data_IF_596508239750
#
_entry.id   IF_596508239750
#
_cell.length_a   1.000
_cell.length_b   1.000
_cell.length_c   1.000
_cell.angle_alpha   90.00
_cell.angle_beta   90.00
_cell.angle_gamma   90.00
#
_symmetry.space_group_name_H-M   'P 1'
#
loop_
_entity.id
_entity.type
_entity.pdbx_description
1 polymer ?
#
# COMPACT_ATOMS: atom_id res chain seq x y z
N UNK A 1 -8.19 -10.24 -12.99
CA UNK A 1 -7.25 -8.52 -12.52
C UNK A 1 -5.63 -8.72 -13.02
N UNK A 2 -5.65 -7.34 -14.15
CA UNK A 2 -4.18 -7.17 -14.45
C UNK A 2 -3.73 -6.12 -13.32
N UNK A 3 -2.50 -6.63 -12.34
CA UNK A 3 -1.53 -5.71 -11.49
C UNK A 3 -0.73 -4.79 -12.36
N UNK A 4 -1.24 -3.91 -13.32
CA UNK A 4 -0.87 -2.79 -14.00
C UNK A 4 -1.76 -1.19 -14.06
N UNK A 5 -1.43 -0.47 -13.79
CA UNK A 5 -1.64 0.85 -13.98
C UNK A 5 -3.13 0.38 -15.06
N UNK A 6 -2.79 -0.04 -16.04
CA UNK A 6 -4.42 -0.17 -16.80
C UNK A 6 -5.13 -0.83 -16.01
N UNK A 7 -4.93 -2.14 -15.59
CA UNK A 7 -5.46 -3.36 -15.03
C UNK A 7 -6.44 -2.54 -13.71
N UNK A 8 -5.55 -2.02 -12.98
CA UNK A 8 -6.09 -1.16 -12.19
C UNK A 8 -7.30 -0.41 -11.97
N UNK A 9 -7.05 0.83 -13.28
CA UNK A 9 -7.76 1.81 -13.51
C UNK A 9 -9.20 0.55 -14.37
N UNK A 10 -9.04 -0.58 -15.11
CA UNK A 10 -10.36 -1.03 -15.44
C UNK A 10 -10.93 -1.51 -14.29
N UNK A 11 -10.06 -1.74 -13.23
CA UNK A 11 -10.84 -2.05 -11.67
C UNK A 11 -11.57 -0.83 -11.21
N UNK A 12 -11.34 0.04 -11.82
CA UNK A 12 -11.85 1.43 -10.94
C UNK A 12 -11.33 2.10 -9.99
N UNK A 13 -9.88 1.86 -9.92
CA UNK A 13 -9.04 2.52 -9.52
C UNK A 13 -8.79 3.66 -10.11
N UNK A 14 -8.56 5.15 -9.41
CA UNK A 14 -8.31 6.23 -9.92
C UNK A 14 -6.57 6.80 -9.08
N UNK A 15 -6.62 7.89 -8.56
CA UNK A 15 -5.66 9.04 -8.14
C UNK A 15 -4.28 9.04 -9.13
N UNK A 16 -3.40 8.02 -9.07
CA UNK A 16 -2.38 7.36 -9.50
C UNK A 16 -1.33 8.74 -9.36
N UNK A 17 -0.87 9.13 -8.47
CA UNK A 17 -0.37 10.63 -8.12
C UNK A 17 1.05 10.00 -7.25
N UNK A 18 2.29 10.35 -7.59
CA UNK A 18 3.33 10.50 -7.00
C UNK A 18 3.22 10.82 -5.11
N UNK A 19 3.43 10.52 -4.76
CA UNK A 19 3.90 10.44 -3.23
C UNK A 19 4.47 11.62 -2.79
N UNK A 20 5.38 12.26 -3.43
CA UNK A 20 6.31 13.39 -2.91
C UNK A 20 5.22 14.88 -3.70
N UNK A 21 4.23 14.36 -4.62
CA UNK A 21 3.55 15.36 -4.86
C UNK A 21 2.20 15.15 -4.28
N UNK A 22 1.42 14.68 -3.88
CA UNK A 22 0.32 13.78 -3.33
C UNK A 22 -0.32 14.98 -2.62
N UNK A 23 -1.61 15.60 -3.02
CA UNK A 23 -2.58 16.42 -2.48
C UNK A 23 -3.51 15.79 -1.15
N UNK A 24 -3.35 15.62 -0.09
CA UNK A 24 -4.64 15.08 0.54
C UNK A 24 -5.91 15.64 0.31
N UNK A 25 -6.54 16.81 0.13
CA UNK A 25 -7.54 17.42 -0.45
C UNK A 25 -8.05 16.34 -1.91
N UNK A 26 -7.36 15.87 -2.71
CA UNK A 26 -7.76 14.96 -3.83
C UNK A 26 -8.12 13.53 -3.42
N UNK A 27 -7.99 13.40 -2.35
CA UNK A 27 -8.34 12.09 -1.61
C UNK A 27 -9.51 11.88 -1.13
N UNK A 28 -10.63 11.27 -2.08
CA UNK A 28 -12.18 11.52 -1.25
C UNK A 28 -11.78 10.64 0.33
N UNK A 29 -12.80 11.19 1.15
CA UNK A 29 -13.52 10.88 2.40
C UNK A 29 -14.13 9.48 3.17
N UNK A 30 -14.46 9.41 1.65
CA UNK A 30 -15.59 7.73 1.66
C UNK A 30 -13.84 6.13 1.77
N UNK A 31 -14.93 5.50 2.47
CA UNK A 31 -14.22 3.92 2.18
C UNK A 31 -13.69 3.73 1.16
N UNK A 32 -12.65 2.78 1.43
CA UNK A 32 -12.20 2.31 0.27
C UNK A 32 -10.90 1.38 0.17
N UNK A 33 -10.36 1.13 -0.71
CA UNK A 33 -9.07 0.07 -1.07
C UNK A 33 -7.90 1.51 -1.74
N UNK A 34 -7.00 1.36 -1.43
CA UNK A 34 -5.99 2.27 -2.16
C UNK A 34 -4.57 1.19 -2.50
N UNK A 35 -3.79 1.35 -3.49
CA UNK A 35 -2.47 0.73 -3.83
C UNK A 35 -1.41 1.70 -3.70
N UNK A 36 0.19 1.68 -3.54
CA UNK A 36 0.77 1.73 -3.79
C UNK A 36 1.68 0.82 -5.11
N UNK A 37 1.97 1.61 -6.05
CA UNK A 37 2.43 1.02 -7.34
C UNK A 37 3.90 1.94 -7.60
N UNK A 38 4.91 1.25 -8.26
CA UNK A 38 5.84 2.00 -8.96
C UNK A 38 5.62 2.32 -10.23
N UNK A 39 6.31 3.45 -10.81
CA UNK A 39 5.94 3.90 -12.07
C UNK A 39 7.26 3.21 -13.02
N UNK A 40 6.47 3.55 -14.52
CA UNK A 40 7.28 2.83 -15.09
C UNK A 40 8.70 3.02 -15.58
N UNK A 41 9.68 2.02 -15.43
CA UNK A 41 10.72 2.13 -15.83
C UNK A 41 12.00 2.42 -13.96
N UNK A 42 10.51 1.96 -12.42
CA UNK A 42 11.27 1.93 -11.33
C UNK A 42 12.30 0.90 -11.11
N UNK A 43 13.45 1.28 -9.86
CA UNK A 43 14.16 -0.10 -10.26
C UNK A 43 14.30 0.10 -8.32
N UNK A 44 14.25 -0.91 -7.73
CA UNK A 44 13.98 -0.84 -6.49
C UNK A 44 15.80 -0.72 -6.02
N UNK A 45 15.85 0.05 -5.22
CA UNK A 45 17.23 0.82 -4.54
C UNK A 45 16.47 0.41 -2.89
N UNK A 46 16.91 -0.22 -2.33
CA UNK A 46 17.03 -0.31 -0.87
C UNK A 46 17.72 0.71 0.25
N UNK A 47 16.92 1.50 1.00
CA UNK A 47 17.80 1.78 1.79
C UNK A 47 18.31 1.20 3.01
N UNK A 48 19.51 1.39 3.83
CA UNK A 48 20.06 0.71 4.89
C UNK A 48 19.12 0.74 5.89
N UNK A 49 18.40 2.18 6.36
CA UNK A 49 17.59 2.32 7.02
C UNK A 49 16.23 2.63 6.73
N UNK A 50 14.87 2.44 7.42
CA UNK A 50 13.73 2.62 6.77
C UNK A 50 13.78 4.41 7.50
N UNK A 51 12.78 5.13 6.79
CA UNK A 51 12.53 5.97 6.94
C UNK A 51 10.89 6.06 7.71
N UNK A 52 10.10 5.01 7.97
CA UNK A 52 9.30 4.93 8.57
C UNK A 52 9.26 5.18 10.32
N UNK A 53 8.41 5.48 10.69
CA UNK A 53 7.90 5.66 12.53
C UNK A 53 8.52 4.27 12.76
N UNK A 54 9.14 4.53 14.00
CA UNK A 54 9.52 3.29 15.02
C UNK A 54 7.62 2.81 15.69
N UNK A 55 7.37 1.82 15.60
CA UNK A 55 5.98 1.12 16.44
C UNK A 55 6.36 0.19 17.43
N UNK A 56 5.52 0.64 18.47
CA UNK A 56 6.18 -0.51 19.76
C UNK A 56 7.62 -0.67 20.31
N UNK A 57 8.12 0.45 19.99
CA UNK A 57 9.63 0.36 19.83
C UNK A 57 10.29 -0.73 18.94
N UNK A 58 9.70 -1.13 18.01
CA UNK A 58 10.34 -1.88 17.11
C UNK A 58 11.09 -1.12 15.72
N UNK A 59 12.14 -1.14 15.11
CA UNK A 59 12.60 -0.74 13.84
C UNK A 59 11.91 -1.45 12.54
N UNK A 60 11.86 -0.40 11.94
CA UNK A 60 10.74 -0.87 10.39
C UNK A 60 11.96 -1.83 9.50
N UNK A 61 13.16 -0.95 9.79
CA UNK A 61 14.23 -1.71 8.80
C UNK A 61 14.36 -3.06 8.54
N UNK A 62 14.22 -3.79 7.78
CA UNK A 62 14.64 -5.02 7.07
C UNK A 62 15.88 -5.11 6.12
N UNK A 63 17.23 -5.80 6.36
CA UNK A 63 18.64 -6.05 5.55
C UNK A 63 18.19 -6.11 4.27
N UNK A 64 18.95 -5.76 3.33
CA UNK A 64 18.92 -5.93 1.96
C UNK A 64 18.23 -7.57 1.05
N UNK A 65 18.82 -8.54 1.83
CA UNK A 65 18.50 -9.95 1.73
C UNK A 65 16.95 -9.95 1.85
N UNK A 66 16.74 -9.56 3.08
CA UNK A 66 14.96 -10.00 2.84
C UNK A 66 14.17 -9.08 2.41
N UNK A 67 14.46 -7.98 2.12
CA UNK A 67 13.89 -6.90 1.15
C UNK A 67 13.84 -7.59 -0.44
N UNK A 68 14.91 -7.99 -1.01
CA UNK A 68 14.99 -8.32 -2.46
C UNK A 68 13.96 -9.90 -2.25
N UNK A 69 14.01 -10.58 -1.23
CA UNK A 69 13.17 -11.78 -0.98
C UNK A 69 11.69 -11.22 -1.28
N UNK A 70 11.64 -10.43 -0.80
CA UNK A 70 10.23 -9.44 -1.54
C UNK A 70 9.84 -8.96 -2.41
N UNK A 71 10.64 -8.68 -2.83
CA UNK A 71 10.29 -8.18 -4.34
C UNK A 71 9.81 -8.89 -5.25
N UNK A 72 9.03 -8.57 -6.46
CA UNK A 72 8.87 -9.16 -7.59
C UNK A 72 8.50 -8.40 -8.91
N UNK A 73 9.61 -8.80 -9.20
CA UNK A 73 9.58 -7.77 -10.64
C UNK A 73 9.05 -8.03 -12.05
N UNK A 74 7.65 -8.66 -11.62
CA UNK A 74 6.55 -9.38 -13.30
C UNK A 74 5.48 -8.02 -12.62
N UNK A 75 5.60 -7.33 -11.70
CA UNK A 75 4.21 -6.32 -11.57
C UNK A 75 4.90 -5.10 -10.70
N UNK A 76 3.85 -3.79 -11.12
CA UNK A 76 3.94 -2.66 -10.62
C UNK A 76 3.45 -2.53 -9.87
N UNK A 77 2.48 -3.15 -8.72
CA UNK A 77 1.45 -3.12 -7.44
C UNK A 77 2.56 -3.80 -6.33
N UNK A 78 2.67 -2.56 -5.59
CA UNK A 78 3.90 -2.78 -4.39
C UNK A 78 3.36 -3.06 -3.24
N UNK A 79 2.08 -2.67 -3.14
CA UNK A 79 0.88 -2.69 -1.67
C UNK A 79 -0.51 -2.75 -1.87
N UNK A 80 -1.39 -3.27 -1.42
CA UNK A 80 -2.53 -2.54 -1.12
C UNK A 80 -3.23 -3.06 0.07
N UNK A 81 -3.83 -2.12 0.67
CA UNK A 81 -4.65 -2.04 1.42
C UNK A 81 -6.10 -1.53 1.70
N UNK A 82 -7.01 -1.82 2.54
CA UNK A 82 -7.95 -0.91 2.95
C UNK A 82 -7.96 0.46 3.95
N UNK A 83 -8.91 1.49 3.39
CA UNK A 83 -9.91 2.73 4.49
C UNK A 83 -10.97 2.44 4.78
N UNK A 84 -11.38 1.89 6.30
CA UNK A 84 -12.43 1.08 6.68
C UNK A 84 -13.23 3.03 7.55
N UNK A 85 -14.16 2.63 8.00
CA UNK A 85 -14.46 3.73 8.72
C UNK A 85 -14.48 4.08 9.94
N UNK A 86 -13.30 3.26 10.38
CA UNK A 86 -12.70 3.50 11.79
C UNK A 86 -13.68 3.04 13.22
N UNK A 87 -13.33 2.69 14.45
CA UNK A 87 -14.22 2.58 15.53
C UNK A 87 -15.31 3.55 15.65
N UNK A 88 -15.35 4.92 15.22
CA UNK A 88 -15.64 6.10 15.21
C UNK A 88 -16.76 6.27 14.47
N UNK A 89 -16.80 5.68 12.76
CA UNK A 89 -17.49 5.96 11.62
C UNK A 89 -17.04 7.28 10.91
N UNK A 90 -16.12 7.67 10.95
CA UNK A 90 -15.23 9.25 10.89
C UNK A 90 -13.94 9.31 9.98
N UNK A 91 -13.53 8.02 9.39
CA UNK A 91 -12.46 7.73 9.12
C UNK A 91 -12.58 6.85 7.57
N UNK A 92 -11.54 6.80 6.50
CA UNK A 92 -11.76 6.65 5.13
C UNK A 92 -10.18 6.77 4.70
N UNK A 93 -10.70 7.22 3.06
CA UNK A 93 -9.42 6.38 2.18
C UNK A 93 -8.11 7.93 2.58
N UNK A 94 -8.56 9.10 2.27
CA UNK A 94 -8.16 10.10 2.45
C UNK A 94 -7.26 9.99 3.99
N UNK A 95 -7.68 9.37 5.41
CA UNK A 95 -7.45 9.47 6.89
C UNK A 95 -6.30 8.11 6.57
N UNK A 96 -6.53 6.88 6.06
CA UNK A 96 -5.91 5.95 6.53
C UNK A 96 -4.41 6.30 5.14
N UNK A 97 -4.47 7.00 3.44
CA UNK A 97 -3.41 7.20 3.21
C UNK A 97 -2.52 8.44 4.04
N UNK A 98 -3.34 9.14 4.80
CA UNK A 98 -2.29 10.37 5.06
C UNK A 98 -1.56 9.71 6.17
N UNK A 99 -2.31 8.71 6.86
CA UNK A 99 -1.51 7.86 7.49
C UNK A 99 -0.18 7.06 7.65
N UNK A 100 -0.04 6.45 6.43
CA UNK A 100 0.59 5.81 5.67
C UNK A 100 1.81 6.65 5.08
N UNK A 101 1.21 7.88 4.79
CA UNK A 101 2.37 9.02 4.34
C UNK A 101 3.22 9.60 5.34
N UNK A 102 2.45 9.59 6.82
CA UNK A 102 2.74 10.24 7.90
C UNK A 102 3.85 8.93 8.80
N UNK A 103 3.52 7.99 8.34
CA UNK A 103 4.51 6.60 8.56
C UNK A 103 6.03 6.70 7.92
N UNK A 104 5.50 7.03 6.72
CA UNK A 104 7.17 7.14 6.17
C UNK A 104 7.92 8.27 6.28
N UNK A 105 7.23 8.98 6.94
CA UNK A 105 7.69 10.44 7.57
C UNK A 105 8.53 10.48 8.79
N UNK A 106 8.69 8.99 9.38
CA UNK A 106 8.94 8.56 10.61
C UNK A 106 8.31 8.83 11.18
N UNK A 107 6.78 8.99 11.42
CA UNK A 107 5.06 9.25 12.56
C UNK A 107 5.43 8.04 13.00
N UNK A 108 4.72 7.86 14.54
CA UNK A 108 4.70 6.70 14.88
C UNK A 108 3.22 6.39 14.28
N UNK A 109 3.12 5.04 13.51
CA UNK A 109 1.76 4.53 12.94
C UNK A 109 0.64 3.91 13.75
N UNK A 110 -0.49 3.78 13.74
CA UNK A 110 -1.39 2.75 13.95
C UNK A 110 -1.36 1.32 13.51
N UNK A 111 -0.59 1.13 12.61
CA UNK A 111 -0.56 -0.33 11.95
C UNK A 111 0.77 -0.32 11.34
N UNK A 112 1.21 -2.05 11.15
CA UNK A 112 2.68 -2.10 10.93
C UNK A 112 2.61 -2.29 9.33
N UNK A 113 1.76 -2.62 8.64
CA UNK A 113 1.59 -3.03 7.49
C UNK A 113 1.89 -2.15 6.37
N UNK A 114 2.48 -1.87 5.12
CA UNK A 114 3.26 -1.34 3.81
C UNK A 114 4.60 -1.15 4.69
N UNK A 115 5.03 -1.55 5.75
CA UNK A 115 6.61 -0.24 6.08
C UNK A 115 7.56 -1.06 5.16
N UNK A 116 7.70 -1.76 4.18
CA UNK A 116 8.60 -1.89 2.96
C UNK A 116 8.75 -1.19 2.12
N UNK A 117 7.37 -0.35 1.60
CA UNK A 117 7.56 1.31 0.76
C UNK A 117 8.73 2.15 1.47
N UNK A 118 9.28 2.32 2.54
CA UNK A 118 9.27 2.75 3.42
C UNK A 118 11.07 2.99 3.58
N UNK A 119 11.73 1.81 2.90
CA UNK A 119 12.93 1.22 3.08
C UNK A 119 13.12 1.34 1.40
N UNK A 120 12.37 2.22 0.32
CA UNK A 120 12.65 2.05 -0.98
C UNK A 120 13.41 3.71 -0.85
N UNK A 121 14.58 3.68 -1.58
CA UNK A 121 15.01 5.20 -1.66
C UNK A 121 14.20 6.44 -2.08
N UNK A 122 13.69 5.87 -3.59
CA UNK A 122 12.81 6.71 -4.59
C UNK A 122 11.11 6.58 -4.30
N UNK A 123 10.83 6.26 -2.69
CA UNK A 123 9.83 6.12 -2.51
C UNK A 123 8.83 7.13 -3.08
N UNK A 124 9.55 8.58 -3.25
CA UNK A 124 8.43 9.62 -3.26
C UNK A 124 7.92 9.96 -5.06
N UNK A 125 8.50 8.81 -5.25
CA UNK A 125 7.98 8.58 -7.14
C UNK A 125 6.61 7.65 -6.93
N UNK A 126 6.72 6.62 -6.34
CA UNK A 126 5.55 6.02 -5.93
C UNK A 126 4.64 6.52 -6.25
N UNK A 127 3.37 5.71 -7.08
CA UNK A 127 2.10 6.34 -7.44
C UNK A 127 0.77 5.82 -6.15
N UNK A 128 0.24 6.08 -5.73
CA UNK A 128 -0.82 6.16 -4.97
C UNK A 128 -1.96 6.04 -6.07
N UNK A 129 -3.08 5.39 -5.69
CA UNK A 129 -3.85 4.71 -6.62
C UNK A 129 -4.90 4.86 -5.25
N UNK A 130 -6.24 4.91 -5.46
CA UNK A 130 -7.58 4.34 -4.82
C UNK A 130 -8.27 3.85 -5.39
N UNK A 131 -9.39 3.21 -5.08
CA UNK A 131 -11.08 2.69 -5.17
C UNK A 131 -11.64 3.10 -4.21
N UNK A 132 -13.16 3.80 -4.12
CA UNK A 132 -14.23 3.99 -2.98
C UNK A 132 -14.63 2.25 -2.93
N UNK A 133 -15.34 2.61 -1.75
CA UNK A 133 -15.41 1.22 -1.97
C UNK A 133 -16.90 1.13 -0.63
N UNK A 134 -17.83 0.34 -0.68
CA UNK A 134 -18.66 0.30 0.74
C UNK A 134 -17.93 -0.51 2.04
N UNK A 135 -18.09 0.09 3.38
CA UNK A 135 -17.83 -0.48 4.31
C UNK A 135 -17.39 -2.42 4.42
N UNK A 136 -18.92 -2.57 4.28
CA UNK A 136 -19.19 -3.64 4.33
C UNK A 136 -18.12 -4.74 2.89
N UNK A 137 -17.66 -4.12 1.87
CA UNK A 137 -17.46 -4.91 1.39
C UNK A 137 -15.57 -4.66 0.99
N UNK A 138 -15.44 -4.13 1.90
CA UNK A 138 -13.52 -3.45 2.12
C UNK A 138 -12.90 -5.03 2.34
N UNK A 139 -12.96 -5.80 3.54
CA UNK A 139 -12.64 -6.93 3.84
C UNK A 139 -13.01 -7.75 2.76
N UNK A 140 -13.69 -8.16 2.03
CA UNK A 140 -13.56 -9.06 0.55
C UNK A 140 -13.05 -8.58 -0.21
N UNK A 141 -12.87 -7.88 -0.69
CA UNK A 141 -12.19 -6.85 -1.61
C UNK A 141 -10.72 -7.03 -1.35
N UNK A 142 -9.89 -6.24 -0.13
CA UNK A 142 -8.59 -6.76 -0.05
C UNK A 142 -8.31 -8.53 0.16
N UNK A 143 -8.82 -9.20 0.68
CA UNK A 143 -8.98 -10.39 0.50
C UNK A 143 -8.53 -11.07 -0.87
N UNK A 144 -9.47 -10.37 -1.64
CA UNK A 144 -9.89 -11.16 -3.22
C UNK A 144 -8.37 -10.31 -3.88
N UNK A 145 -8.04 -9.51 -3.44
CA UNK A 145 -6.73 -9.06 -4.81
C UNK A 145 -5.83 -9.32 -4.10
N UNK A 146 -5.48 -9.76 -2.89
CA UNK A 146 -4.35 -10.43 -2.53
C UNK A 146 -4.24 -11.87 -2.77
N UNK A 147 -5.46 -12.33 -2.48
CA UNK A 147 -5.84 -13.86 -3.40
C UNK A 147 -5.14 -13.66 -5.05
N UNK A 148 -5.91 -12.61 -5.93
CA UNK A 148 -5.81 -12.89 -6.85
C UNK A 148 -4.04 -12.27 -7.49
N UNK A 149 -3.32 -11.83 -6.83
CA UNK A 149 -2.30 -11.31 -6.60
C UNK A 149 -1.19 -12.61 -6.24
N UNK A 150 -1.11 -13.82 -5.36
CA UNK A 150 -0.85 -14.88 -5.06
C UNK A 150 -1.21 -15.41 -6.40
N UNK A 151 -2.03 -15.71 -6.83
CA UNK A 151 -2.42 -16.87 -8.03
C UNK A 151 -1.78 -16.19 -9.27
N UNK A 152 -1.13 -15.02 -9.37
CA UNK A 152 -0.45 -14.65 -10.63
C UNK A 152 0.63 -14.90 -10.39
N UNK A 153 1.44 -14.10 -9.02
CA UNK A 153 2.80 -14.07 -8.60
C UNK A 153 3.15 -15.53 -7.60
N UNK A 154 2.69 -15.94 -7.35
CA UNK A 154 2.80 -17.22 -6.36
C UNK A 154 3.56 -16.33 -4.86
N UNK A 155 2.88 -15.53 -4.65
CA UNK A 155 3.32 -14.62 -2.92
C UNK A 155 2.63 -12.96 -3.38
N UNK A 156 2.28 -12.12 -2.05
CA UNK A 156 1.95 -11.07 -2.00
C UNK A 156 2.79 -10.22 -2.66
N UNK A 157 1.68 -8.59 -2.43
CA UNK A 157 2.77 -7.99 -2.97
C UNK A 157 3.87 -7.38 -2.05
N UNK A 158 5.05 -6.62 -2.33
CA UNK A 158 6.14 -6.48 -1.78
C UNK A 158 6.31 -6.56 -0.35
N UNK A 159 5.33 -4.95 -0.37
CA UNK A 159 4.60 -4.61 1.05
C UNK A 159 3.43 -5.19 1.94
N UNK A 160 3.21 -6.29 1.90
CA UNK A 160 2.35 -6.83 1.98
C UNK A 160 2.73 -8.32 2.78
N UNK A 161 3.00 -8.10 3.55
CA UNK A 161 3.54 -9.09 5.09
C UNK A 161 2.90 -10.61 5.10
N UNK A 162 1.31 -9.75 4.91
CA UNK A 162 0.59 -10.53 6.45
C UNK A 162 -0.64 -10.78 4.94
N UNK A 163 -1.15 -11.87 4.64
CA UNK A 163 -2.55 -12.28 3.57
C UNK A 163 -3.61 -11.70 4.26
N UNK A 164 -4.49 -10.63 3.76
CA UNK A 164 -5.65 -10.76 4.14
C UNK A 164 -6.51 -11.73 4.29
N UNK A 165 -7.17 -11.83 5.22
CA UNK A 165 -8.37 -13.33 5.14
C UNK A 165 -9.62 -12.48 5.22
N UNK A 166 -10.94 -13.37 4.86
CA UNK A 166 -12.46 -12.75 5.64
C UNK A 166 -12.31 -13.98 6.45
N UNK A 167 -12.76 -13.26 7.66
CA UNK A 167 -13.35 -13.75 8.94
C UNK A 167 -14.34 -14.82 8.26
N UNK A 168 -14.59 -15.92 8.16
CA UNK A 168 -15.57 -17.58 7.83
C UNK A 168 -16.64 -16.58 8.61
#
# INVERSE_FOLDING_TARGET
>A
MQFTRKGLKAEGFAGFRPIGSLEAMRIPQGTGVFAVLAPEGFQPRFLKKSTAGVFKKKDPSLPEPALAAEWVDATVVLYLGKAGPGSKGNRGLRRQVQEFLDFGQGKPPGHWDGRLVWQLADADQLLIAWKELPAEHLAKAEAGYHAAFVEEHGRLPFANLVRARTKG
#
